data_IF_545901030842
#
_entry.id   IF_545901030842
#
_cell.length_a   1.000
_cell.length_b   1.000
_cell.length_c   1.000
_cell.angle_alpha   90.00
_cell.angle_beta   90.00
_cell.angle_gamma   90.00
#
_symmetry.space_group_name_H-M   'P 1'
#
loop_
_entity.id
_entity.type
_entity.pdbx_description
1 polymer ?
#
# COMPACT_ATOMS: atom_id res chain seq x y z
N UNK A 1 48.27 -16.18 -52.24
CA UNK A 1 48.12 -17.10 -50.83
C UNK A 1 46.96 -16.56 -50.46
N UNK A 2 45.86 -17.18 -49.96
CA UNK A 2 44.81 -17.56 -48.84
C UNK A 2 44.06 -16.55 -49.07
N UNK A 3 42.88 -15.77 -49.10
CA UNK A 3 41.98 -15.22 -47.95
C UNK A 3 41.65 -16.20 -47.07
N UNK A 4 41.38 -15.60 -45.91
CA UNK A 4 40.57 -16.52 -44.73
C UNK A 4 39.78 -15.58 -44.01
N UNK A 5 38.17 -15.59 -44.01
CA UNK A 5 37.15 -15.29 -43.35
C UNK A 5 37.23 -16.04 -41.73
N UNK A 6 36.80 -15.77 -41.34
CA UNK A 6 35.64 -16.31 -39.68
C UNK A 6 34.97 -15.01 -39.53
N UNK A 7 33.48 -15.15 -39.28
CA UNK A 7 33.06 -14.79 -38.45
C UNK A 7 32.44 -15.78 -37.74
N UNK A 8 31.88 -15.24 -36.31
CA UNK A 8 31.54 -16.47 -34.77
C UNK A 8 30.43 -15.65 -34.24
N UNK A 9 29.70 -16.34 -34.10
CA UNK A 9 28.34 -15.87 -33.27
C UNK A 9 27.73 -16.36 -32.14
N UNK A 10 27.97 -14.56 -31.27
CA UNK A 10 27.50 -14.89 -30.09
C UNK A 10 25.95 -15.43 -30.11
N UNK A 11 25.82 -16.40 -29.22
CA UNK A 11 24.64 -17.19 -28.79
C UNK A 11 23.94 -16.66 -27.37
N UNK A 12 23.05 -15.47 -27.95
CA UNK A 12 22.40 -15.43 -26.70
C UNK A 12 21.68 -16.59 -25.98
N UNK A 13 22.05 -16.70 -24.57
CA UNK A 13 21.17 -17.84 -23.80
C UNK A 13 19.77 -17.17 -22.99
N UNK A 14 18.86 -17.67 -24.33
CA UNK A 14 17.15 -17.42 -23.91
C UNK A 14 16.59 -18.80 -23.24
N UNK A 15 16.27 -18.69 -21.80
CA UNK A 15 15.46 -19.25 -20.81
C UNK A 15 14.16 -19.34 -21.43
N UNK A 16 13.92 -20.84 -21.80
CA UNK A 16 12.09 -20.90 -22.28
C UNK A 16 11.62 -20.77 -20.86
N UNK A 17 10.31 -20.69 -20.89
CA UNK A 17 9.36 -20.52 -19.90
C UNK A 17 9.27 -21.99 -19.23
N UNK A 18 9.59 -23.16 -20.34
CA UNK A 18 9.76 -24.41 -19.82
C UNK A 18 10.65 -25.37 -18.66
N UNK A 19 11.49 -24.16 -18.93
CA UNK A 19 13.13 -24.39 -18.42
C UNK A 19 12.90 -23.95 -16.67
N UNK A 20 11.93 -22.22 -16.92
CA UNK A 20 11.36 -22.12 -15.56
C UNK A 20 10.41 -22.59 -14.30
N UNK A 21 9.58 -23.54 -15.09
CA UNK A 21 8.77 -24.08 -14.34
C UNK A 21 9.15 -25.69 -14.06
N UNK A 22 10.00 -26.32 -14.71
CA UNK A 22 10.99 -27.20 -14.45
C UNK A 22 11.81 -27.07 -13.16
N UNK A 23 12.37 -25.89 -12.78
CA UNK A 23 12.95 -26.04 -11.52
C UNK A 23 12.17 -25.85 -9.96
N UNK A 24 11.16 -25.06 -10.23
CA UNK A 24 10.11 -25.21 -9.46
C UNK A 24 9.82 -26.34 -8.38
N UNK A 25 10.12 -27.47 -9.19
CA UNK A 25 9.55 -28.80 -8.35
C UNK A 25 10.91 -29.64 -7.90
N UNK A 26 11.50 -29.14 -7.68
CA UNK A 26 12.44 -29.76 -6.63
C UNK A 26 13.01 -29.46 -5.49
N UNK A 27 12.14 -28.02 -5.15
CA UNK A 27 12.29 -27.62 -3.73
C UNK A 27 11.31 -27.31 -2.37
N UNK A 28 10.25 -28.51 -3.20
CA UNK A 28 9.29 -28.63 -1.65
C UNK A 28 9.44 -29.51 -1.17
N UNK A 29 10.17 -30.00 -0.12
CA UNK A 29 10.77 -31.17 0.50
C UNK A 29 11.10 -30.77 1.98
N UNK A 30 11.53 -29.54 1.81
CA UNK A 30 12.33 -29.14 3.56
C UNK A 30 11.64 -28.17 4.35
N UNK A 31 10.03 -27.61 4.21
CA UNK A 31 9.26 -27.06 5.01
C UNK A 31 8.68 -27.28 5.92
N UNK A 32 8.66 -28.60 5.91
CA UNK A 32 7.53 -29.14 6.83
C UNK A 32 8.11 -29.26 8.38
N UNK A 33 9.06 -29.00 9.13
CA UNK A 33 9.77 -28.94 10.37
C UNK A 33 9.98 -28.04 10.86
N UNK A 34 9.78 -26.98 10.58
CA UNK A 34 9.49 -25.58 11.63
C UNK A 34 8.33 -24.89 12.17
N UNK A 35 7.46 -25.73 11.76
CA UNK A 35 5.78 -25.33 12.89
C UNK A 35 5.22 -25.24 13.69
N UNK A 36 6.69 -25.70 14.63
CA UNK A 36 5.88 -25.96 16.01
C UNK A 36 6.51 -25.46 17.02
N UNK A 37 7.27 -24.67 17.24
CA UNK A 37 7.85 -23.63 18.15
C UNK A 37 7.78 -22.15 18.33
N UNK A 38 6.65 -21.41 17.32
CA UNK A 38 6.02 -19.81 17.69
C UNK A 38 5.10 -20.22 18.39
N UNK A 39 4.41 -20.83 19.24
CA UNK A 39 3.30 -20.55 20.26
C UNK A 39 3.47 -20.15 22.11
N UNK A 40 4.50 -19.40 21.81
CA UNK A 40 5.03 -18.11 23.26
C UNK A 40 5.52 -17.10 23.07
N UNK A 41 4.88 -16.17 22.99
CA UNK A 41 5.17 -14.68 23.13
C UNK A 41 4.11 -13.92 22.79
N UNK A 42 2.67 -13.96 23.31
CA UNK A 42 1.74 -12.63 22.82
C UNK A 42 2.23 -12.11 24.03
N UNK A 43 2.74 -11.05 24.28
CA UNK A 43 3.09 -9.61 25.07
C UNK A 43 1.71 -9.19 24.89
N UNK A 44 0.98 -9.14 25.67
CA UNK A 44 -0.16 -8.17 25.25
C UNK A 44 0.25 -6.41 25.20
N UNK A 45 0.64 -6.14 24.42
CA UNK A 45 0.82 -4.52 23.87
C UNK A 45 -0.47 -4.30 24.20
N UNK A 46 -1.21 -3.32 25.05
CA UNK A 46 -2.47 -3.23 24.80
C UNK A 46 -1.95 -1.78 24.09
N UNK A 47 -2.48 -1.92 22.61
CA UNK A 47 -3.06 -0.86 21.99
C UNK A 47 -3.56 0.07 22.75
N UNK A 48 -2.70 1.67 23.40
CA UNK A 48 -4.03 2.65 23.85
C UNK A 48 -4.84 2.81 22.82
N UNK A 49 -5.89 3.12 23.02
CA UNK A 49 -7.27 3.55 22.59
C UNK A 49 -6.76 4.72 21.52
N UNK A 50 -6.43 4.44 20.39
CA UNK A 50 -5.47 6.29 19.58
C UNK A 50 -7.18 6.73 19.60
N UNK A 51 -6.68 8.41 19.71
CA UNK A 51 -7.51 9.35 20.05
C UNK A 51 -8.21 9.98 18.21
N UNK A 52 -9.15 10.45 18.74
CA UNK A 52 -9.91 10.54 17.35
C UNK A 52 -8.82 11.51 16.05
N UNK A 53 -7.91 12.30 16.65
CA UNK A 53 -7.27 13.31 15.51
C UNK A 53 -6.01 12.41 15.23
N UNK A 54 -6.10 11.20 16.00
CA UNK A 54 -4.61 10.50 15.28
C UNK A 54 -4.67 9.41 14.58
N UNK A 55 -6.78 9.08 14.27
CA UNK A 55 -6.84 7.76 13.11
C UNK A 55 -6.53 8.12 11.95
N UNK A 56 -5.76 7.74 10.84
CA UNK A 56 -5.88 8.38 9.23
C UNK A 56 -6.90 8.36 8.78
N UNK A 57 -6.91 9.34 8.17
CA UNK A 57 -8.23 10.13 7.29
C UNK A 57 -8.14 9.69 5.74
N UNK A 58 -8.81 8.52 5.39
CA UNK A 58 -8.71 7.61 4.24
C UNK A 58 -9.86 8.05 3.69
N UNK A 59 -9.66 8.40 2.14
CA UNK A 59 -10.38 9.15 0.87
C UNK A 59 -10.47 7.42 0.36
N UNK A 60 -12.08 7.05 0.49
CA UNK A 60 -12.41 5.64 0.13
C UNK A 60 -13.36 5.89 -0.98
N UNK A 61 -12.59 5.53 -2.85
CA UNK A 61 -13.23 5.52 -3.67
C UNK A 61 -13.86 4.91 -4.13
N UNK A 62 -14.52 4.77 -4.30
CA UNK A 62 -15.34 3.77 -5.15
C UNK A 62 -16.04 4.22 -6.94
N UNK A 63 -15.16 3.31 -7.84
CA UNK A 63 -14.44 3.73 -9.22
C UNK A 63 -15.57 2.57 -9.82
N UNK A 64 -16.50 3.45 -10.82
CA UNK A 64 -17.44 2.68 -11.22
C UNK A 64 -17.72 4.12 -12.79
N UNK A 65 -18.35 3.52 -13.80
CA UNK A 65 -19.26 4.57 -14.79
C UNK A 65 -20.60 3.92 -14.25
N UNK A 66 -21.59 5.00 -14.65
CA UNK A 66 -23.39 4.67 -14.74
C UNK A 66 -23.44 3.01 -15.15
N UNK A 67 -24.43 2.81 -14.28
CA UNK A 67 -25.09 0.90 -14.62
C UNK A 67 -26.10 1.22 -15.73
N UNK A 68 -26.32 2.04 -16.25
CA UNK A 68 -26.86 1.64 -17.60
C UNK A 68 -26.41 1.50 -19.10
N UNK A 69 -24.87 1.57 -18.65
CA UNK A 69 -23.94 1.31 -19.48
C UNK A 69 -23.60 -0.13 -19.77
N UNK A 70 -23.04 -0.33 -21.05
CA UNK A 70 -22.77 -1.92 -21.70
C UNK A 70 -21.15 -1.61 -20.92
N UNK A 71 -20.48 -2.76 -19.95
CA UNK A 71 -19.30 -2.92 -19.48
C UNK A 71 -19.49 -4.03 -18.31
N UNK A 72 -18.12 -4.25 -18.07
CA UNK A 72 -18.14 -4.75 -16.72
C UNK A 72 -18.54 -4.30 -15.24
N UNK A 73 -19.32 -4.67 -14.27
CA UNK A 73 -19.18 -6.25 -14.69
C UNK A 73 -20.77 -6.34 -15.62
N UNK A 74 -21.75 -5.97 -15.11
CA UNK A 74 -22.85 -6.28 -16.73
C UNK A 74 -23.93 -4.98 -16.81
N UNK A 75 -24.62 -4.66 -17.46
CA UNK A 75 -25.82 -3.60 -17.69
C UNK A 75 -26.39 -4.02 -16.27
N UNK A 76 -26.59 -2.89 -15.64
CA UNK A 76 -27.66 -2.64 -14.23
C UNK A 76 -27.15 -3.56 -12.91
N UNK A 77 -25.53 -3.25 -13.01
CA UNK A 77 -25.67 -3.82 -11.99
C UNK A 77 -25.38 -3.24 -10.80
N UNK A 78 -25.90 -3.70 -9.48
CA UNK A 78 -26.14 -2.79 -8.25
C UNK A 78 -25.16 -2.24 -7.42
N UNK A 79 -24.35 -1.24 -8.19
CA UNK A 79 -23.07 -0.53 -7.37
C UNK A 79 -23.34 -0.08 -5.84
N UNK A 80 -24.77 0.02 -5.40
CA UNK A 80 -25.12 0.60 -4.28
C UNK A 80 -25.33 -0.19 -3.41
N UNK A 81 -25.55 -1.50 -3.59
CA UNK A 81 -25.32 -2.69 -2.45
C UNK A 81 -23.89 -2.94 -2.50
N UNK A 82 -23.09 -2.77 -3.42
CA UNK A 82 -21.85 -3.65 -2.96
C UNK A 82 -21.01 -2.84 -2.80
N UNK A 83 -21.36 -1.12 -2.91
CA UNK A 83 -20.63 -0.07 -1.86
C UNK A 83 -20.75 0.05 -0.49
N UNK A 84 -22.02 -0.22 0.05
CA UNK A 84 -22.60 -0.32 1.12
C UNK A 84 -22.18 -2.20 2.30
N UNK A 85 -22.15 -3.11 1.35
CA UNK A 85 -21.58 -4.10 1.91
C UNK A 85 -19.80 -3.83 1.90
N UNK A 86 -19.09 -3.57 1.11
CA UNK A 86 -17.59 -2.99 1.58
C UNK A 86 -17.28 -1.93 2.39
N UNK A 87 -18.31 -1.05 2.46
CA UNK A 87 -17.98 0.24 3.41
C UNK A 87 -18.51 -0.39 4.52
N UNK A 88 -19.40 -1.46 4.89
CA UNK A 88 -19.62 -1.88 6.37
C UNK A 88 -18.57 -2.66 7.01
N UNK A 89 -17.99 -3.49 5.67
CA UNK A 89 -17.46 -4.15 6.25
C UNK A 89 -15.76 -4.14 6.75
N UNK A 90 -15.35 -2.64 5.65
CA UNK A 90 -14.23 -2.36 6.34
C UNK A 90 -14.69 -1.09 7.63
N UNK A 91 -15.59 -1.11 7.61
CA UNK A 91 -15.24 -0.07 9.14
C UNK A 91 -15.47 -0.80 10.50
N UNK A 92 -16.26 -2.33 9.77
CA UNK A 92 -16.16 -3.03 10.75
C UNK A 92 -14.83 -3.89 11.37
N UNK A 93 -14.29 -4.13 10.56
CA UNK A 93 -12.72 -4.80 10.36
C UNK A 93 -11.62 -3.89 10.60
N UNK A 94 -11.72 -2.37 10.26
CA UNK A 94 -11.03 -1.35 10.75
C UNK A 94 -11.14 -0.05 11.41
N UNK A 95 -11.91 -0.33 12.31
CA UNK A 95 -12.85 0.92 13.51
C UNK A 95 -11.69 2.25 13.94
N UNK A 96 -10.43 2.09 13.97
CA UNK A 96 -8.98 2.95 14.08
C UNK A 96 -9.09 4.23 12.55
N UNK A 97 -9.62 3.75 11.82
CA UNK A 97 -9.82 4.40 10.45
C UNK A 97 -10.65 5.27 10.14
N UNK A 98 -10.82 6.11 9.72
CA UNK A 98 -11.72 7.24 9.33
C UNK A 98 -12.13 7.28 8.09
N UNK A 99 -12.68 6.05 7.91
CA UNK A 99 -13.21 6.33 5.93
C UNK A 99 -14.04 7.65 5.59
N UNK A 100 -13.81 8.22 4.84
CA UNK A 100 -14.64 9.05 3.91
C UNK A 100 -14.89 8.56 2.41
N UNK A 101 -16.25 7.84 2.38
CA UNK A 101 -16.33 7.26 1.05
C UNK A 101 -17.38 7.87 0.60
N UNK A 102 -17.14 8.15 -1.23
CA UNK A 102 -16.94 8.81 -2.34
C UNK A 102 -17.41 8.14 -3.70
N UNK A 103 -18.18 8.17 -4.20
CA UNK A 103 -18.21 7.52 -5.52
C UNK A 103 -17.57 8.42 -7.10
N UNK A 104 -16.61 7.74 -7.21
CA UNK A 104 -16.50 8.55 -8.34
C UNK A 104 -16.51 8.02 -9.82
N UNK A 105 -17.20 8.78 -11.26
CA UNK A 105 -17.80 7.97 -12.12
C UNK A 105 -16.66 8.37 -13.51
N UNK A 106 -15.33 9.22 -13.33
CA UNK A 106 -14.91 9.71 -14.25
C UNK A 106 -13.28 10.22 -14.17
N UNK A 107 -12.84 10.65 -14.54
CA UNK A 107 -10.95 11.41 -14.84
C UNK A 107 -11.59 12.58 -13.88
N UNK A 108 -12.61 13.18 -14.47
CA UNK A 108 -12.98 14.89 -14.21
C UNK A 108 -13.32 15.07 -12.72
N UNK A 109 -14.25 13.91 -12.17
CA UNK A 109 -14.60 13.88 -10.98
C UNK A 109 -13.65 13.55 -9.92
N UNK A 110 -12.47 12.75 -10.26
CA UNK A 110 -11.48 12.06 -9.79
C UNK A 110 -10.24 13.71 -9.59
N UNK A 111 -9.97 14.53 -10.49
CA UNK A 111 -9.75 15.64 -10.32
C UNK A 111 -9.99 16.73 -9.60
N UNK A 112 -11.41 16.62 -9.71
CA UNK A 112 -12.15 17.61 -8.49
C UNK A 112 -12.01 17.09 -7.47
N UNK A 113 -11.65 16.01 -6.88
CA UNK A 113 -12.26 15.86 -5.92
C UNK A 113 -11.02 15.34 -5.20
N UNK A 114 -9.52 15.57 -5.91
CA UNK A 114 -7.96 15.92 -5.35
C UNK A 114 -8.02 17.41 -5.25
N UNK A 115 -9.08 18.30 -5.57
CA UNK A 115 -8.70 19.16 -5.34
C UNK A 115 -9.49 19.90 -3.81
N UNK A 116 -10.56 19.35 -3.75
CA UNK A 116 -11.02 19.65 -2.46
C UNK A 116 -11.00 18.68 -1.36
N UNK A 117 -9.91 17.67 -1.80
CA UNK A 117 -9.50 16.87 -0.58
C UNK A 117 -8.26 17.85 0.05
N UNK A 118 -8.23 18.28 1.10
CA UNK A 118 -7.56 18.06 2.58
C UNK A 118 -7.47 17.71 3.29
N UNK A 119 -5.99 17.48 4.17
CA UNK A 119 -5.75 16.16 5.00
C UNK A 119 -6.14 15.27 5.13
N UNK A 120 -5.81 14.43 3.99
CA UNK A 120 -6.37 13.05 3.60
C UNK A 120 -4.94 12.13 4.02
N UNK A 121 -5.02 11.39 4.35
CA UNK A 121 -3.70 10.61 4.76
C UNK A 121 -3.16 9.67 3.25
N UNK A 122 -4.04 8.89 2.59
CA UNK A 122 -4.03 8.25 1.83
C UNK A 122 -5.47 7.80 0.67
N UNK A 123 -5.21 7.30 0.05
CA UNK A 123 -6.73 6.87 -0.58
C UNK A 123 -6.62 4.94 -0.88
N UNK A 124 -8.03 4.76 -0.76
CA UNK A 124 -8.39 3.64 -1.04
C UNK A 124 -9.42 3.78 -2.45
N UNK A 125 -8.75 3.12 -3.64
CA UNK A 125 -9.83 2.58 -4.54
C UNK A 125 -10.17 1.27 -5.06
N UNK A 126 -11.54 1.32 -4.69
CA UNK A 126 -12.40 0.00 -5.48
C UNK A 126 -12.37 -0.12 -6.86
N UNK A 127 -12.09 -0.68 -7.51
CA UNK A 127 -12.40 -0.21 -8.79
C UNK A 127 -13.75 -1.17 -8.86
N UNK A 128 -15.26 -0.60 -8.87
CA UNK A 128 -16.18 -1.73 -8.92
C UNK A 128 -16.70 -1.98 -10.34
N UNK A 129 -16.08 -1.08 -11.36
CA UNK A 129 -16.59 -1.03 -12.65
C UNK A 129 -15.26 -0.06 -13.44
N UNK A 130 -15.30 0.05 -14.81
CA UNK A 130 -14.58 0.40 -15.47
C UNK A 130 -15.21 0.68 -16.93
N UNK A 131 -14.61 2.04 -17.89
CA UNK A 131 -13.74 2.79 -17.32
C UNK A 131 -13.38 3.88 -16.97
N UNK A 132 -13.05 4.32 -15.87
CA UNK A 132 -13.40 5.61 -15.18
C UNK A 132 -12.16 6.83 -15.67
N UNK A 133 -10.91 5.98 -15.37
CA UNK A 133 -9.94 6.96 -15.38
C UNK A 133 -9.67 7.33 -14.25
N UNK A 134 -10.40 6.85 -12.93
CA UNK A 134 -10.01 7.97 -12.15
C UNK A 134 -9.01 7.35 -11.55
N UNK A 135 -8.48 5.80 -11.25
CA UNK A 135 -7.46 6.01 -10.94
C UNK A 135 -6.39 6.28 -11.18
N UNK A 136 -5.59 6.43 -12.52
CA UNK A 136 -5.26 7.07 -13.02
C UNK A 136 -4.90 8.35 -12.53
N UNK A 137 -5.40 9.21 -12.61
CA UNK A 137 -5.91 10.53 -12.11
C UNK A 137 -5.49 10.48 -10.63
N UNK A 138 -5.81 9.54 -9.45
CA UNK A 138 -5.54 10.14 -8.37
C UNK A 138 -4.10 9.17 -7.71
N UNK A 139 -3.76 8.11 -8.57
CA UNK A 139 -2.61 7.70 -8.49
C UNK A 139 -1.14 9.10 -8.75
N UNK A 140 -2.01 9.10 -9.89
CA UNK A 140 -0.80 10.64 -10.43
C UNK A 140 -0.53 11.40 -9.32
N UNK A 141 -1.14 11.88 -8.21
CA UNK A 141 -1.49 12.83 -6.96
C UNK A 141 -0.29 12.77 -6.41
N UNK A 142 0.16 11.59 -6.75
CA UNK A 142 1.68 11.12 -5.56
C UNK A 142 1.39 11.08 -4.31
N UNK A 143 0.06 10.94 -3.51
CA UNK A 143 -1.15 10.43 -2.19
C UNK A 143 -0.14 9.10 -2.48
N UNK A 144 -0.40 8.59 -1.17
CA UNK A 144 -0.63 6.91 -1.27
C UNK A 144 -1.47 6.12 -1.28
N UNK A 145 -1.40 5.24 -2.12
CA UNK A 145 -2.56 4.59 -2.97
C UNK A 145 -2.61 3.00 -2.64
N UNK A 146 -3.92 2.79 -2.03
CA UNK A 146 -3.77 1.08 -2.43
C UNK A 146 -5.09 1.52 -3.06
N UNK A 147 -5.30 -0.37 -4.63
CA UNK A 147 -5.87 -0.22 -5.56
C UNK A 147 -6.60 -1.51 -5.19
N UNK A 148 -7.74 -1.05 -5.27
CA UNK A 148 -8.36 -2.71 -5.41
C UNK A 148 -9.01 -2.98 -6.13
N UNK A 149 -8.58 -4.33 -7.58
CA UNK A 149 -9.46 -4.77 -8.09
C UNK A 149 -10.74 -5.37 -7.17
N UNK A 150 -11.82 -4.74 -7.19
CA UNK A 150 -13.38 -5.23 -6.91
C UNK A 150 -13.45 -7.13 -7.58
N UNK A 151 -13.81 -8.33 -7.29
CA UNK A 151 -13.76 -8.99 -7.73
C UNK A 151 -15.25 -9.67 -8.98
N UNK A 152 -14.84 -9.27 -10.17
CA UNK A 152 -15.40 -9.38 -11.47
C UNK A 152 -15.92 -8.27 -11.80
N UNK A 153 -14.83 -7.43 -11.61
CA UNK A 153 -14.94 -5.86 -12.05
C UNK A 153 -14.42 -5.01 -12.45
N UNK A 154 -13.22 -4.77 -11.68
CA UNK A 154 -12.48 -3.50 -11.76
C UNK A 154 -10.98 -4.42 -12.54
N UNK A 155 -10.75 -5.12 -12.44
CA UNK A 155 -9.55 -5.78 -13.63
C UNK A 155 -8.94 -5.05 -14.71
N UNK A 156 -10.01 -5.07 -15.18
CA UNK A 156 -9.42 -4.18 -16.56
C UNK A 156 -8.49 -2.70 -16.40
N UNK A 157 -9.47 -2.32 -15.87
CA UNK A 157 -8.54 -1.15 -15.72
C UNK A 157 -7.71 -0.98 -14.34
N UNK A 158 -7.85 -2.29 -13.57
CA UNK A 158 -6.52 -2.53 -12.37
C UNK A 158 -5.14 -2.79 -12.99
N UNK A 159 -5.47 -3.61 -14.04
CA UNK A 159 -3.82 -4.59 -14.38
C UNK A 159 -3.36 -3.08 -15.69
N UNK A 160 -3.76 -2.04 -15.95
CA UNK A 160 -3.34 -1.06 -16.76
C UNK A 160 -2.69 0.07 -15.89
N UNK A 161 -3.72 0.95 -15.01
CA UNK A 161 -3.05 1.53 -14.18
C UNK A 161 -1.87 1.12 -12.99
N UNK A 162 -2.25 0.44 -12.41
CA UNK A 162 -1.20 -0.80 -11.40
C UNK A 162 -0.25 -0.99 -12.25
N UNK A 163 -0.44 -1.55 -12.82
CA UNK A 163 1.34 -1.81 -14.03
C UNK A 163 1.93 -0.24 -14.62
N UNK A 164 1.55 0.80 -14.77
CA UNK A 164 1.78 2.31 -15.02
C UNK A 164 2.02 2.79 -14.38
N UNK A 165 1.73 2.65 -13.25
CA UNK A 165 1.91 3.88 -11.87
C UNK A 165 3.35 2.84 -11.10
N UNK A 166 4.06 1.25 -11.39
CA UNK A 166 4.77 0.73 -10.71
C UNK A 166 5.50 0.65 -11.93
N UNK A 167 5.94 1.25 -12.90
CA UNK A 167 6.70 1.45 -13.84
C UNK A 167 7.35 3.12 -13.46
N UNK A 168 6.49 3.83 -13.46
CA UNK A 168 6.63 5.18 -12.95
C UNK A 168 6.83 5.49 -11.24
N UNK A 169 7.48 4.24 -10.59
CA UNK A 169 7.41 4.81 -8.94
C UNK A 169 6.59 5.36 -8.03
N UNK A 170 5.67 5.09 -8.94
CA UNK A 170 4.45 6.08 -8.05
C UNK A 170 4.23 5.56 -6.55
N UNK A 171 3.48 5.98 -5.62
CA UNK A 171 3.13 5.58 -4.42
C UNK A 171 1.90 4.58 -4.23
N UNK A 172 1.73 3.48 -5.00
CA UNK A 172 0.70 2.92 -5.13
C UNK A 172 1.00 1.13 -4.53
N UNK A 173 -0.01 0.33 -4.21
CA UNK A 173 -0.12 -0.86 -3.60
C UNK A 173 -1.35 -1.40 -4.30
N UNK A 174 -1.30 -2.32 -4.86
CA UNK A 174 -2.23 -3.10 -5.70
C UNK A 174 -2.97 -4.27 -5.12
N UNK A 175 -4.20 -4.53 -4.64
CA UNK A 175 -5.03 -5.88 -4.37
C UNK A 175 -5.81 -6.45 -5.01
N UNK A 176 -5.15 -7.60 -5.56
CA UNK A 176 -6.24 -8.51 -6.35
C UNK A 176 -6.01 -9.75 -6.18
N UNK A 177 -7.27 -9.78 -5.00
CA UNK A 177 -7.34 -11.24 -4.80
C UNK A 177 -9.03 -11.32 -4.07
N UNK A 178 -9.26 -12.51 -4.45
CA UNK A 178 -11.00 -12.73 -3.94
C UNK A 178 -11.17 -13.25 -2.76
N UNK A 179 -10.34 -12.78 -1.72
CA UNK A 179 -10.39 -12.89 -0.31
C UNK A 179 -10.70 -11.43 -0.05
N UNK A 180 -11.50 -10.92 0.86
CA UNK A 180 -11.33 -9.52 1.05
C UNK A 180 -11.08 -9.17 2.10
N UNK A 181 -10.42 -10.08 3.35
CA UNK A 181 -9.23 -9.86 4.26
C UNK A 181 -7.88 -9.62 3.74
N UNK A 182 -7.23 -9.72 2.48
CA UNK A 182 -6.08 -9.43 1.63
C UNK A 182 -6.03 -7.89 1.15
N UNK A 183 -7.37 -7.26 1.77
CA UNK A 183 -7.78 -5.94 1.43
C UNK A 183 -7.89 -5.49 2.71
N UNK A 184 -8.09 -5.74 3.57
CA UNK A 184 -8.39 -5.16 5.11
C UNK A 184 -6.47 -5.20 5.93
N UNK A 185 -6.06 -6.27 5.13
CA UNK A 185 -4.70 -6.19 5.40
C UNK A 185 -3.92 -5.67 4.95
N UNK A 186 -3.65 -4.44 3.90
CA UNK A 186 -3.29 -3.82 3.32
C UNK A 186 -3.96 -2.25 3.56
N UNK A 187 -4.81 -2.01 3.87
CA UNK A 187 -5.61 -0.92 4.38
C UNK A 187 -5.41 -0.80 6.04
N UNK A 188 -5.14 -1.81 6.26
CA UNK A 188 -4.76 -1.66 8.03
C UNK A 188 -2.99 -0.99 8.27
N UNK A 189 -2.68 -1.27 7.40
CA UNK A 189 -0.89 -0.50 7.15
C UNK A 189 -1.18 1.63 7.13
N UNK A 190 -2.58 1.56 7.04
CA UNK A 190 -2.07 3.34 6.89
C UNK A 190 -2.39 3.60 8.55
N UNK A 191 -2.58 2.98 9.68
CA UNK A 191 -2.51 3.36 10.85
C UNK A 191 -0.92 2.98 11.42
N UNK A 192 -0.22 2.54 10.86
CA UNK A 192 1.24 2.27 11.42
C UNK A 192 1.88 3.42 10.61
N UNK A 193 1.49 3.40 9.12
CA UNK A 193 2.18 5.08 8.42
C UNK A 193 2.22 5.94 8.84
N UNK A 194 0.68 6.67 9.52
CA UNK A 194 0.36 7.82 10.27
C UNK A 194 1.31 7.67 11.56
N UNK A 195 1.36 6.61 12.11
CA UNK A 195 2.10 7.10 13.84
C UNK A 195 3.06 6.96 13.40
N UNK A 196 3.78 6.61 12.31
CA UNK A 196 5.50 6.14 12.32
C UNK A 196 5.87 8.00 11.82
N UNK A 197 4.94 8.42 10.94
CA UNK A 197 5.35 9.19 10.65
C UNK A 197 5.35 10.72 11.98
N UNK A 198 4.30 10.36 12.66
CA UNK A 198 4.35 11.43 14.37
C UNK A 198 5.43 10.89 15.18
N UNK A 199 5.69 9.88 15.00
CA UNK A 199 7.12 9.53 16.34
C UNK A 199 7.91 10.02 15.92
N UNK A 200 9.27 10.14 16.70
CA UNK A 200 10.19 10.60 17.19
C UNK A 200 11.13 9.63 18.05
N UNK A 201 12.13 9.21 16.93
CA UNK A 201 13.65 8.55 17.86
C UNK A 201 13.94 9.69 19.08
N UNK A 202 14.56 8.87 19.93
CA UNK A 202 15.41 9.71 20.50
C UNK A 202 16.88 9.02 20.76
N UNK A 203 17.56 9.81 20.11
CA UNK A 203 19.02 9.16 20.37
C UNK A 203 19.90 9.40 21.40
N UNK A 204 19.89 8.90 22.29
CA UNK A 204 20.28 9.26 23.84
C UNK A 204 22.13 9.04 23.74
N UNK A 205 22.76 9.40 23.32
CA UNK A 205 24.48 8.87 23.27
C UNK A 205 25.26 10.68 23.45
N UNK A 206 26.30 10.64 23.74
CA UNK A 206 27.42 11.30 24.04
C UNK A 206 28.30 11.45 22.93
N UNK A 207 27.83 10.22 21.94
CA UNK A 207 29.03 10.22 20.23
C UNK A 207 28.45 11.56 19.51
N UNK A 208 29.57 12.11 19.16
CA UNK A 208 29.33 13.18 18.09
C UNK A 208 28.72 12.52 16.71
N UNK A 209 28.22 11.82 16.56
CA UNK A 209 27.85 11.26 15.42
C UNK A 209 26.39 10.13 15.68
N UNK A 210 25.22 10.06 14.75
CA UNK A 210 24.00 9.71 14.89
C UNK A 210 24.80 8.24 13.74
N UNK A 211 24.50 6.92 14.06
CA UNK A 211 24.40 5.81 14.16
C UNK A 211 23.61 5.49 12.52
N UNK A 212 23.53 5.52 11.71
CA UNK A 212 22.56 5.93 10.17
C UNK A 212 22.53 6.86 9.52
N UNK A 213 21.44 7.43 9.16
CA UNK A 213 21.23 8.76 8.05
C UNK A 213 19.68 9.24 8.22
N UNK A 214 19.76 9.76 9.31
CA UNK A 214 18.48 10.21 10.00
C UNK A 214 17.30 11.37 8.94
N UNK A 215 18.24 11.92 7.91
CA UNK A 215 17.03 12.68 6.95
C UNK A 215 16.83 11.09 5.93
N UNK A 216 17.56 10.25 5.37
CA UNK A 216 16.94 8.77 5.29
C UNK A 216 15.65 8.40 5.54
N UNK A 217 15.94 8.41 7.19
CA UNK A 217 14.85 7.64 7.93
C UNK A 217 13.57 8.63 8.20
N UNK A 218 13.58 10.13 7.87
CA UNK A 218 13.28 10.83 7.93
C UNK A 218 11.85 11.02 6.11
N UNK A 219 12.85 10.51 5.05
CA UNK A 219 12.74 11.10 3.89
C UNK A 219 11.18 9.62 3.62
N UNK A 220 11.63 8.37 4.15
CA UNK A 220 11.06 7.23 3.83
C UNK A 220 9.87 6.87 4.83
N UNK A 221 10.14 7.23 5.63
CA UNK A 221 9.19 6.68 7.31
C UNK A 221 8.71 8.07 7.95
N UNK A 222 9.02 9.31 7.46
CA UNK A 222 8.30 10.59 8.47
C UNK A 222 9.00 11.26 9.94
N UNK A 223 9.32 9.68 10.43
CA UNK A 223 9.76 9.97 11.74
C UNK A 223 11.05 10.68 11.94
N UNK A 224 10.72 11.55 12.73
CA UNK A 224 12.41 12.42 13.23
C UNK A 224 13.24 11.94 13.89
N UNK A 225 14.18 12.13 14.09
CA UNK A 225 15.39 11.65 14.87
C UNK A 225 15.89 12.73 15.44
N UNK A 226 15.59 12.49 17.03
CA UNK A 226 16.19 13.96 18.11
C UNK A 226 17.50 13.45 18.70
N UNK A 227 18.07 13.91 18.66
CA UNK A 227 19.30 13.25 19.35
C UNK A 227 19.16 14.78 20.71
N UNK A 228 19.66 13.43 22.16
CA UNK A 228 19.92 13.84 23.28
C UNK A 228 21.52 13.90 23.78
N UNK A 229 21.67 14.74 24.75
CA UNK A 229 23.21 14.05 25.08
C UNK A 229 22.57 13.37 26.70
N UNK A 230 23.66 13.04 27.37
CA UNK A 230 23.67 12.31 29.06
C UNK A 230 23.39 13.51 30.01
N UNK A 231 23.81 14.73 29.66
CA UNK A 231 24.05 15.65 30.36
C UNK A 231 22.48 16.12 30.67
N UNK A 232 22.01 16.62 29.66
CA UNK A 232 20.27 16.80 29.40
C UNK A 232 19.21 15.63 30.09
N UNK A 233 19.49 14.74 29.43
CA UNK A 233 18.47 13.60 30.12
C UNK A 233 18.92 13.28 31.71
N UNK A 234 19.69 13.30 32.18
CA UNK A 234 20.07 13.65 33.63
C UNK A 234 19.32 14.80 34.13
N UNK A 235 19.47 15.98 33.49
CA UNK A 235 18.70 17.15 34.11
C UNK A 235 17.25 16.81 34.10
N UNK A 236 17.05 16.80 32.79
CA UNK A 236 15.13 16.10 33.18
C UNK A 236 14.63 14.98 34.08
N UNK A 237 16.07 14.14 34.05
CA UNK A 237 15.58 13.25 35.12
C UNK A 237 15.47 13.98 37.02
N UNK A 238 16.40 14.70 37.19
CA UNK A 238 16.48 15.45 38.27
C UNK A 238 15.52 16.20 38.61
N UNK A 239 14.73 17.45 37.55
CA UNK A 239 13.93 17.95 37.36
C UNK A 239 13.05 17.75 37.58
N UNK A 240 12.08 16.11 37.32
CA UNK A 240 10.91 15.30 37.64
C UNK A 240 10.75 14.72 38.65
N UNK A 241 11.61 14.70 39.93
CA UNK A 241 12.12 14.36 41.05
C UNK A 241 12.48 15.33 42.38
#
# INVERSE_FOLDING_TARGET
MNHSGNSGPGKATFFSRRQFLGSCLAGSASLLLFKQNLRSASSQTSLAATEPGDRPRIRLVFSHIPPDRPTWPNIGYDYESRKKELFGRLRSALPEIDFLPVTVQSQKEAEALLQQDQDIDGYVIFLLGIWTGAARAIISSGRPVILVDDLFAGSGEFLIEHAAARRAGQKVAGVSSSRFEDAVEAIGCFPAIKKMKQSRILDVTDSPGFWGNPQKIKQYFGTEVVKIGSAEINQAYRNAN
#
